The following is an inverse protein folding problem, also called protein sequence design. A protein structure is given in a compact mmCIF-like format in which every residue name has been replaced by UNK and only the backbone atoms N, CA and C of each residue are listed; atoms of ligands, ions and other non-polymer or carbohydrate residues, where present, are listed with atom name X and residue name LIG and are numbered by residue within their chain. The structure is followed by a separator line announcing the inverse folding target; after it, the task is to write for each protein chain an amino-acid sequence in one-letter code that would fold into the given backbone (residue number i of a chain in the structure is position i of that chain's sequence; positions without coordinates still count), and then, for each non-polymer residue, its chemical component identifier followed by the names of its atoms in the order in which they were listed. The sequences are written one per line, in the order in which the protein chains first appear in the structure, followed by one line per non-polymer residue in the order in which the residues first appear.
data_IF_470008146332
#
_entry.id   IF_470008146332
#
_cell.length_a   1.000
_cell.length_b   1.000
_cell.length_c   1.000
_cell.angle_alpha   90.00
_cell.angle_beta   90.00
_cell.angle_gamma   90.00
#
_symmetry.space_group_name_H-M   'P 1'
#
loop_
_entity.id
_entity.type
_entity.pdbx_description
1 polymer ?
#
# COMPACT_ATOMS: atom_id res chain seq x y z
N UNK A 1 -39.71 -7.26 -9.55
CA UNK A 1 -38.05 -7.35 -9.43
C UNK A 1 -37.74 -6.23 -8.95
N UNK A 2 -37.99 -6.31 -7.54
CA UNK A 2 -37.70 -5.00 -6.88
C UNK A 2 -36.13 -4.82 -6.68
N UNK A 3 -36.26 -3.19 -6.75
CA UNK A 3 -34.58 -2.59 -6.62
C UNK A 3 -34.38 -2.44 -5.50
N UNK A 4 -33.41 -2.87 -4.68
CA UNK A 4 -33.38 -2.74 -3.26
C UNK A 4 -32.46 -1.28 -3.08
N UNK A 5 -32.94 -0.29 -2.22
CA UNK A 5 -32.92 0.70 -1.71
C UNK A 5 -31.58 0.77 -0.46
N UNK A 6 -31.29 -0.13 -0.28
CA UNK A 6 -30.00 0.33 0.92
C UNK A 6 -28.83 0.66 0.79
N UNK A 7 -27.94 0.94 -0.54
CA UNK A 7 -26.53 1.10 -0.91
C UNK A 7 -26.24 2.55 -0.79
N UNK A 8 -27.75 3.57 -0.27
CA UNK A 8 -27.47 5.30 -0.22
C UNK A 8 -27.80 5.41 1.32
N UNK A 9 -27.47 4.30 2.47
CA UNK A 9 -27.67 5.16 3.38
C UNK A 9 -26.16 4.61 4.79
N UNK A 10 -25.51 4.00 4.01
CA UNK A 10 -24.01 3.71 4.53
C UNK A 10 -23.21 5.05 4.53
N UNK A 11 -22.95 5.10 3.01
CA UNK A 11 -22.65 6.88 2.59
C UNK A 11 -23.04 8.02 3.16
N UNK A 12 -24.70 8.21 3.24
CA UNK A 12 -25.03 9.26 4.61
C UNK A 12 -24.45 9.30 6.13
N UNK A 13 -24.43 8.09 6.57
CA UNK A 13 -23.91 7.53 7.89
C UNK A 13 -22.53 7.84 8.29
N UNK A 14 -21.59 7.81 7.13
CA UNK A 14 -20.14 8.30 6.93
C UNK A 14 -19.82 9.54 7.06
N UNK A 15 -20.34 9.89 6.18
CA UNK A 15 -20.62 12.00 6.18
C UNK A 15 -21.38 12.42 6.99
N UNK A 16 -21.91 11.73 8.00
CA UNK A 16 -22.61 12.45 9.20
C UNK A 16 -21.68 12.18 10.18
N UNK A 17 -20.78 11.17 10.46
CA UNK A 17 -19.45 10.99 11.12
C UNK A 17 -18.60 11.60 11.59
N UNK A 18 -18.35 11.84 10.07
CA UNK A 18 -17.01 13.06 9.77
C UNK A 18 -17.63 14.74 9.95
N UNK A 19 -18.70 15.10 10.15
CA UNK A 19 -19.64 16.28 10.07
C UNK A 19 -19.54 16.43 11.81
N UNK A 20 -19.83 15.28 12.38
CA UNK A 20 -20.00 15.21 13.96
C UNK A 20 -18.85 15.14 14.13
N UNK A 21 -17.82 14.97 14.31
CA UNK A 21 -16.47 14.81 14.42
C UNK A 21 -15.87 16.35 14.08
N UNK A 22 -16.24 16.75 12.93
CA UNK A 22 -15.67 18.49 12.95
C UNK A 22 -16.13 19.34 14.09
N UNK A 23 -17.84 19.22 13.96
CA UNK A 23 -18.31 19.82 15.13
C UNK A 23 -17.87 19.30 16.66
N UNK A 24 -17.65 18.21 17.05
CA UNK A 24 -17.11 18.37 18.47
C UNK A 24 -15.90 18.99 18.14
N UNK A 25 -14.65 18.88 17.08
CA UNK A 25 -13.37 19.31 17.63
C UNK A 25 -13.54 21.51 17.33
N UNK A 26 -14.99 21.68 16.90
CA UNK A 26 -14.87 23.27 17.02
C UNK A 26 -15.71 23.51 18.01
N UNK A 27 -16.64 23.07 18.73
CA UNK A 27 -16.72 22.57 20.08
C UNK A 27 -15.35 22.78 21.25
N UNK A 28 -14.66 22.00 21.27
CA UNK A 28 -13.57 22.03 22.09
C UNK A 28 -12.57 23.24 22.42
N UNK A 29 -12.39 23.49 20.45
CA UNK A 29 -11.49 24.70 20.23
C UNK A 29 -12.45 26.17 20.70
N UNK A 30 -13.96 26.43 20.82
CA UNK A 30 -14.83 27.40 21.83
C UNK A 30 -14.28 27.26 22.89
N UNK A 31 -14.60 26.16 23.65
CA UNK A 31 -14.28 26.06 25.14
C UNK A 31 -13.28 26.57 25.46
N UNK A 32 -12.34 26.18 25.18
CA UNK A 32 -10.73 26.59 25.29
C UNK A 32 -10.61 28.55 25.51
N UNK A 33 -11.25 29.07 24.60
CA UNK A 33 -11.63 30.68 24.51
C UNK A 33 -12.45 31.41 25.95
N UNK A 34 -11.60 31.90 26.91
CA UNK A 34 -12.40 32.47 27.83
C UNK A 34 -13.93 32.71 28.37
N UNK A 35 -14.80 31.88 29.45
CA UNK A 35 -15.77 32.70 29.72
C UNK A 35 -17.45 32.92 29.18
N UNK A 36 -18.67 31.71 28.87
CA UNK A 36 -19.52 32.48 28.83
C UNK A 36 -20.62 31.24 29.44
N UNK A 37 -21.26 31.50 30.44
CA UNK A 37 -22.21 30.99 31.29
C UNK A 37 -23.64 30.14 30.55
N UNK A 38 -23.64 29.24 30.47
CA UNK A 38 -25.29 28.39 30.12
C UNK A 38 -25.53 27.64 28.97
N UNK A 39 -25.09 26.97 28.60
CA UNK A 39 -25.47 26.20 27.93
C UNK A 39 -25.81 24.69 28.48
N UNK A 40 -27.19 24.69 29.06
CA UNK A 40 -27.82 23.04 29.46
C UNK A 40 -27.81 22.24 28.45
N UNK A 41 -26.88 21.17 28.44
CA UNK A 41 -27.03 19.66 27.62
C UNK A 41 -28.51 19.45 27.12
N UNK A 42 -28.99 19.45 25.79
CA UNK A 42 -30.19 19.56 25.72
C UNK A 42 -29.52 18.50 24.15
N UNK A 43 -30.03 17.39 24.02
CA UNK A 43 -29.72 16.59 23.48
C UNK A 43 -30.40 16.37 21.80
N UNK A 44 -29.31 17.07 20.70
CA UNK A 44 -29.90 17.50 19.54
C UNK A 44 -30.05 15.71 18.89
N UNK A 45 -31.18 15.88 18.85
CA UNK A 45 -31.50 14.58 18.39
C UNK A 45 -31.44 14.50 16.57
N UNK A 46 -30.77 13.52 15.69
CA UNK A 46 -30.98 12.68 14.19
C UNK A 46 -31.54 13.65 13.77
N UNK A 47 -33.11 14.05 13.89
CA UNK A 47 -34.25 14.62 13.52
C UNK A 47 -33.80 16.00 13.50
N UNK A 48 -33.73 16.97 14.56
CA UNK A 48 -32.52 18.66 14.54
C UNK A 48 -31.57 18.83 13.76
N UNK A 49 -30.98 17.76 12.97
CA UNK A 49 -29.76 17.86 12.42
C UNK A 49 -30.72 17.73 10.85
N UNK A 50 -31.93 16.73 10.36
CA UNK A 50 -31.76 16.89 9.42
C UNK A 50 -33.01 18.05 9.02
N UNK A 51 -33.33 19.03 10.64
CA UNK A 51 -34.03 19.81 10.11
C UNK A 51 -33.03 20.81 9.88
N UNK A 52 -31.88 21.12 9.68
CA UNK A 52 -30.74 22.26 10.35
C UNK A 52 -30.37 22.48 8.42
N UNK A 53 -30.11 21.03 7.76
CA UNK A 53 -29.43 20.89 6.38
C UNK A 53 -31.07 20.27 5.51
N UNK A 54 -32.04 20.37 5.66
CA UNK A 54 -32.92 19.42 5.01
C UNK A 54 -33.79 21.07 4.60
N UNK A 55 -33.48 21.52 3.34
CA UNK A 55 -34.79 22.24 2.89
C UNK A 55 -33.65 22.39 1.61
N UNK A 56 -33.55 21.92 0.69
CA UNK A 56 -33.10 22.42 -0.82
C UNK A 56 -31.44 21.73 -0.90
N UNK A 57 -30.98 20.75 -0.66
CA UNK A 57 -30.39 19.97 -1.28
C UNK A 57 -30.23 19.24 -2.60
N UNK A 58 -30.91 20.01 -3.64
CA UNK A 58 -30.94 19.16 -5.18
C UNK A 58 -30.24 19.97 -5.99
N UNK A 59 -29.32 19.55 -6.37
CA UNK A 59 -28.05 20.02 -7.37
C UNK A 59 -26.90 21.16 -7.11
N UNK A 60 -25.90 20.88 -6.37
CA UNK A 60 -24.42 21.57 -6.55
C UNK A 60 -24.15 20.97 -7.19
N UNK A 61 -23.25 21.60 -8.34
CA UNK A 61 -22.07 21.23 -9.07
C UNK A 61 -21.00 20.92 -8.45
N UNK A 62 -20.45 20.46 -8.96
CA UNK A 62 -19.08 20.04 -8.77
C UNK A 62 -17.92 21.31 -8.26
N UNK A 63 -17.94 21.77 -8.46
CA UNK A 63 -17.19 23.81 -7.89
C UNK A 63 -17.93 24.17 -6.70
N UNK A 64 -19.09 23.65 -6.21
CA UNK A 64 -20.00 24.30 -5.19
C UNK A 64 -19.77 23.43 -3.75
N UNK A 65 -18.93 21.76 -4.20
CA UNK A 65 -18.86 20.98 -3.39
C UNK A 65 -17.61 21.33 -2.65
N UNK A 66 -16.56 21.82 -3.57
CA UNK A 66 -15.03 21.99 -3.50
C UNK A 66 -15.09 23.84 -2.53
N UNK A 67 -16.08 24.77 -2.89
CA UNK A 67 -16.45 25.49 -2.51
C UNK A 67 -16.40 25.52 -0.94
N UNK A 68 -17.79 24.83 -0.15
CA UNK A 68 -18.65 24.44 1.06
C UNK A 68 -16.96 23.70 1.58
N UNK A 69 -16.30 22.59 1.19
CA UNK A 69 -15.17 21.78 2.18
C UNK A 69 -14.26 23.49 3.03
N UNK A 70 -13.99 24.20 1.32
CA UNK A 70 -12.84 25.02 1.97
C UNK A 70 -13.15 26.07 2.97
N UNK A 71 -14.57 26.40 3.14
CA UNK A 71 -15.24 27.57 4.01
C UNK A 71 -15.02 26.98 5.05
N UNK A 72 -15.50 25.12 5.23
CA UNK A 72 -15.32 24.53 6.61
C UNK A 72 -13.95 24.08 6.81
N UNK A 73 -13.58 24.39 6.36
CA UNK A 73 -11.87 24.12 6.81
C UNK A 73 -11.22 25.62 7.17
N UNK A 74 -11.52 26.68 6.98
CA UNK A 74 -11.37 27.80 7.55
C UNK A 74 -10.35 28.58 6.42
N UNK A 75 -9.74 28.04 5.22
CA UNK A 75 -9.25 28.29 4.32
C UNK A 75 -9.08 29.61 3.79
N UNK A 76 -9.47 31.16 4.55
CA UNK A 76 -9.63 32.18 4.10
C UNK A 76 -8.80 33.54 5.18
N UNK A 77 -7.44 33.35 5.06
CA UNK A 77 -6.58 33.86 5.99
C UNK A 77 -5.17 34.23 4.89
N UNK A 78 -4.88 35.19 4.66
CA UNK A 78 -3.92 35.96 3.87
C UNK A 78 -2.53 35.31 5.43
N UNK A 79 -1.38 33.80 5.05
CA UNK A 79 -0.35 34.07 6.60
C UNK A 79 0.97 34.61 5.90
N UNK A 80 1.64 35.83 6.33
CA UNK A 80 2.99 35.37 6.50
C UNK A 80 3.31 34.70 7.39
N UNK A 81 4.66 34.34 6.73
CA UNK A 81 5.35 32.94 7.51
C UNK A 81 5.75 32.98 8.88
N UNK A 82 4.65 32.05 9.70
CA UNK A 82 5.54 31.37 10.95
C UNK A 82 5.81 30.17 11.25
N UNK A 83 7.30 30.49 10.95
CA UNK A 83 7.98 28.97 11.39
C UNK A 83 7.25 28.14 12.62
N UNK A 84 6.74 27.17 12.84
CA UNK A 84 5.90 26.50 13.72
C UNK A 84 6.78 25.04 14.22
N UNK A 85 7.72 25.11 14.69
CA UNK A 85 8.29 24.06 14.81
C UNK A 85 7.31 22.94 15.99
N UNK A 86 7.23 21.98 15.39
CA UNK A 86 6.67 20.52 16.00
C UNK A 86 6.90 20.03 17.16
N UNK A 87 6.83 20.20 18.79
CA UNK A 87 7.17 19.50 19.71
C UNK A 87 6.42 18.02 19.98
N UNK A 88 6.82 17.50 19.65
CA UNK A 88 5.72 15.74 20.09
C UNK A 88 6.07 15.63 21.71
N UNK A 89 5.18 16.49 22.15
CA UNK A 89 4.81 15.85 23.90
C UNK A 89 3.92 15.03 23.64
N UNK A 90 3.92 13.51 24.34
CA UNK A 90 2.72 12.84 24.13
C UNK A 90 1.94 13.64 25.26
N UNK A 91 0.51 13.28 24.70
CA UNK A 91 -0.79 13.31 25.91
C UNK A 91 -0.58 13.11 26.79
N UNK A 92 -0.32 13.79 28.42
CA UNK A 92 -0.84 13.12 29.67
C UNK A 92 -1.86 11.85 29.86
N UNK A 93 -1.25 10.66 30.28
CA UNK A 93 -2.20 9.76 30.64
C UNK A 93 -2.09 8.71 29.46
N UNK A 94 -0.84 8.24 29.02
CA UNK A 94 -0.42 6.91 28.49
C UNK A 94 -0.33 5.77 29.65
N UNK A 95 -0.04 6.05 30.73
CA UNK A 95 0.41 4.58 31.66
C UNK A 95 -1.42 4.34 32.42
N UNK A 96 -2.43 4.94 31.57
CA UNK A 96 -3.63 4.10 31.61
C UNK A 96 -4.00 3.14 31.03
N UNK A 97 -3.34 2.81 29.58
CA UNK A 97 -3.84 1.67 28.77
C UNK A 97 -3.52 0.71 29.25
N UNK A 98 -4.03 -0.49 28.90
CA UNK A 98 -4.28 -1.73 28.80
C UNK A 98 -2.33 -2.30 27.92
N UNK A 99 -1.47 -2.97 28.48
CA UNK A 99 0.12 -2.94 27.81
C UNK A 99 0.10 -3.33 26.63
N UNK A 100 -0.81 -3.70 25.76
CA UNK A 100 -1.03 -4.19 24.33
C UNK A 100 -0.86 -3.57 23.23
N UNK A 101 -1.97 -2.34 24.02
CA UNK A 101 -2.68 -0.67 22.96
C UNK A 101 -1.12 -0.02 23.34
N UNK A 102 -0.56 0.12 24.38
CA UNK A 102 0.52 1.05 24.89
C UNK A 102 1.26 0.91 23.84
N UNK A 103 2.09 -0.47 23.10
CA UNK A 103 2.91 -1.06 22.39
C UNK A 103 2.19 -0.57 20.96
N UNK A 104 1.24 -0.84 20.96
CA UNK A 104 0.20 -0.44 19.40
C UNK A 104 0.52 1.49 19.13
N UNK A 105 0.83 2.14 19.99
CA UNK A 105 1.11 3.49 20.07
C UNK A 105 2.13 3.78 20.11
N UNK A 106 3.25 3.08 20.48
CA UNK A 106 4.55 3.56 21.22
C UNK A 106 5.32 2.44 20.05
N UNK A 107 5.08 2.09 19.09
CA UNK A 107 6.23 1.92 18.17
C UNK A 107 7.01 2.91 17.60
N UNK A 108 7.73 3.42 18.85
CA UNK A 108 8.56 4.65 18.10
C UNK A 108 9.49 3.80 16.76
N UNK A 109 9.67 4.73 15.68
CA UNK A 109 10.15 4.39 14.36
C UNK A 109 11.44 4.04 14.90
N UNK A 110 11.72 2.86 14.66
CA UNK A 110 12.76 1.66 15.23
C UNK A 110 14.24 3.00 14.76
N UNK A 111 14.75 3.61 15.47
CA UNK A 111 15.25 4.76 14.82
C UNK A 111 17.27 4.42 15.02
N UNK A 112 17.26 2.55 15.31
CA UNK A 112 18.15 2.45 15.05
C UNK A 112 18.64 1.99 12.99
N UNK A 113 19.39 2.71 12.89
CA UNK A 113 19.68 2.94 11.18
C UNK A 113 19.89 1.09 11.31
N UNK A 114 19.32 0.79 10.19
CA UNK A 114 19.69 -1.24 9.98
C UNK A 114 21.30 -1.47 9.90
N UNK A 115 21.47 -2.42 10.88
CA UNK A 115 22.40 -2.78 10.78
C UNK A 115 22.85 -3.63 9.42
N UNK A 116 23.96 -3.48 8.68
CA UNK A 116 24.29 -3.97 7.30
C UNK A 116 23.79 -5.64 7.26
N UNK A 117 22.96 -6.02 6.61
CA UNK A 117 22.17 -7.25 6.58
C UNK A 117 23.39 -8.35 6.58
N UNK A 118 23.32 -9.68 7.47
CA UNK A 118 23.91 -10.67 7.14
C UNK A 118 23.88 -11.48 5.47
N UNK A 119 24.87 -11.20 5.11
CA UNK A 119 24.74 -12.04 3.79
C UNK A 119 23.88 -12.79 3.21
N UNK A 120 22.92 -13.16 2.69
CA UNK A 120 21.93 -14.52 3.03
C UNK A 120 22.31 -14.70 1.47
N UNK A 121 22.46 -15.96 1.05
CA UNK A 121 22.59 -16.54 -0.62
C UNK A 121 20.95 -16.71 -0.71
N UNK A 122 20.83 -15.95 -1.89
CA UNK A 122 19.12 -15.94 -2.81
C UNK A 122 19.86 -16.93 -4.03
N UNK A 123 18.73 -17.68 -4.45
CA UNK A 123 18.59 -18.18 -5.63
C UNK A 123 18.05 -17.64 -6.24
N UNK A 124 18.34 -16.92 -7.17
CA UNK A 124 17.76 -16.17 -8.44
C UNK A 124 18.58 -16.65 -9.36
N UNK A 125 17.82 -17.08 -10.44
CA UNK A 125 17.83 -17.45 -12.28
C UNK A 125 17.12 -16.12 -13.15
N UNK A 126 18.36 -15.84 -14.16
CA UNK A 126 18.08 -14.78 -14.56
C UNK A 126 18.36 -15.96 -16.14
N UNK A 127 17.15 -15.88 -17.34
CA UNK A 127 17.86 -16.28 -18.84
C UNK A 127 18.94 -14.76 -19.70
N UNK A 128 19.63 -15.64 -20.57
CA UNK A 128 20.26 -14.48 -21.21
C UNK A 128 19.43 -13.45 -21.83
N UNK A 129 18.22 -13.86 -22.65
CA UNK A 129 17.62 -12.86 -22.79
C UNK A 129 16.97 -12.18 -22.04
N UNK A 130 16.68 -12.25 -20.31
CA UNK A 130 16.26 -11.60 -19.40
C UNK A 130 17.59 -10.45 -19.18
N UNK A 131 18.60 -11.01 -19.19
CA UNK A 131 20.54 -10.28 -18.50
C UNK A 131 19.98 -9.20 -19.91
N UNK A 132 19.75 -9.89 -20.74
CA UNK A 132 20.11 -8.62 -22.09
C UNK A 132 18.66 -7.30 -22.02
N UNK A 133 17.73 -8.02 -21.80
CA UNK A 133 16.65 -7.04 -21.39
C UNK A 133 16.83 -5.78 -20.43
N UNK A 134 17.36 -6.45 -19.32
CA UNK A 134 17.60 -5.88 -18.54
C UNK A 134 18.75 -4.53 -18.60
N UNK A 135 19.82 -4.85 -19.40
CA UNK A 135 20.79 -3.84 -19.66
C UNK A 135 20.09 -2.80 -20.75
N UNK A 136 19.15 -3.48 -21.65
CA UNK A 136 18.38 -2.51 -22.48
C UNK A 136 17.34 -1.21 -22.14
N UNK A 137 17.25 -1.98 -21.13
CA UNK A 137 16.37 -1.13 -20.08
C UNK A 137 16.94 0.06 -19.45
N UNK A 138 17.90 -0.77 -18.66
CA UNK A 138 18.61 0.58 -17.72
C UNK A 138 19.25 1.26 -18.63
N UNK A 139 19.55 1.10 -19.38
CA UNK A 139 20.39 2.17 -20.76
C UNK A 139 19.00 3.24 -21.61
N UNK A 140 17.67 2.54 -21.25
CA UNK A 140 16.84 3.45 -21.73
C UNK A 140 16.23 4.00 -20.84
N UNK A 141 16.12 3.96 -19.43
CA UNK A 141 15.95 4.50 -18.70
C UNK A 141 16.71 5.95 -18.38
N UNK A 142 17.78 5.74 -18.47
CA UNK A 142 19.17 6.86 -18.30
C UNK A 142 18.69 7.63 -19.72
N UNK A 143 18.22 6.90 -21.03
CA UNK A 143 18.40 7.84 -22.21
C UNK A 143 16.92 8.82 -22.06
N UNK A 144 15.76 8.27 -21.51
CA UNK A 144 14.93 8.69 -21.09
C UNK A 144 14.65 9.75 -20.06
N UNK A 145 15.30 9.76 -18.86
CA UNK A 145 15.76 10.55 -17.56
C UNK A 145 16.54 11.94 -18.22
N UNK A 146 17.43 11.71 -18.63
CA UNK A 146 18.64 12.94 -19.65
C UNK A 146 17.82 13.59 -20.39
N UNK A 147 16.91 12.83 -21.37
CA UNK A 147 16.03 14.08 -22.35
C UNK A 147 14.66 14.62 -21.24
N UNK A 148 14.52 14.13 -20.53
CA UNK A 148 13.11 14.92 -19.16
C UNK A 148 14.00 15.72 -18.44
N UNK A 149 15.06 16.14 -18.46
CA UNK A 149 15.99 16.79 -17.28
C UNK A 149 16.37 18.20 -18.72
N UNK A 150 16.73 17.37 -19.74
CA UNK A 150 16.76 18.38 -20.62
C UNK A 150 15.36 19.58 -21.43
N UNK A 151 14.50 19.21 -21.03
CA UNK A 151 13.27 19.12 -21.64
C UNK A 151 12.87 20.35 -20.14
N UNK A 152 12.83 19.80 -19.18
CA UNK A 152 12.36 20.43 -18.03
C UNK A 152 13.22 22.01 -17.77
N UNK A 153 14.43 22.03 -18.25
CA UNK A 153 15.00 23.37 -17.96
C UNK A 153 14.68 24.25 -19.72
N UNK A 154 13.91 23.99 -20.18
CA UNK A 154 13.14 24.72 -21.12
C UNK A 154 11.55 25.48 -21.28
N UNK A 155 11.02 24.93 -19.92
CA UNK A 155 9.19 25.23 -19.82
C UNK A 155 9.48 26.21 -18.77
N UNK A 156 8.73 27.53 -19.25
CA UNK A 156 8.61 28.34 -18.50
C UNK A 156 7.23 27.82 -18.10
N UNK A 157 7.16 27.58 -16.68
CA UNK A 157 6.28 27.74 -15.84
C UNK A 157 5.14 27.58 -16.35
N UNK A 158 4.13 26.15 -16.22
CA UNK A 158 3.05 26.04 -16.74
C UNK A 158 2.36 24.73 -15.39
N UNK A 159 1.41 24.84 -14.43
CA UNK A 159 0.95 23.65 -13.41
C UNK A 159 0.65 22.93 -13.81
N UNK A 160 -0.08 22.53 -15.26
CA UNK A 160 -0.50 21.32 -16.02
C UNK A 160 0.64 20.68 -16.72
N UNK A 161 1.81 21.08 -17.04
CA UNK A 161 2.43 20.85 -17.86
C UNK A 161 3.53 19.46 -16.92
N UNK A 162 3.47 20.34 -15.58
CA UNK A 162 4.96 19.58 -14.28
C UNK A 162 3.60 17.61 -14.30
N UNK A 163 2.69 17.91 -14.71
CA UNK A 163 1.93 17.02 -13.58
C UNK A 163 1.60 15.30 -14.98
N UNK A 164 1.87 15.45 -16.29
CA UNK A 164 2.03 14.80 -17.64
C UNK A 164 3.21 14.01 -16.99
N UNK A 165 4.14 15.43 -17.24
CA UNK A 165 5.59 14.83 -17.24
C UNK A 165 6.29 13.83 -15.61
N UNK A 166 5.66 14.75 -14.15
CA UNK A 166 6.00 14.04 -13.57
C UNK A 166 5.06 12.41 -13.60
N UNK A 167 4.22 12.27 -13.71
CA UNK A 167 3.93 10.95 -13.67
C UNK A 167 4.47 9.79 -15.03
N UNK A 168 5.24 10.64 -15.66
CA UNK A 168 5.35 9.52 -17.05
C UNK A 168 7.03 9.58 -15.42
N UNK A 169 7.59 10.26 -15.57
CA UNK A 169 9.08 9.75 -14.57
C UNK A 169 8.60 8.97 -13.33
N UNK A 170 7.73 9.10 -12.91
CA UNK A 170 7.56 8.47 -11.96
C UNK A 170 6.92 7.06 -12.32
N UNK A 171 6.45 6.34 -13.67
CA UNK A 171 6.21 5.40 -13.83
C UNK A 171 7.07 4.57 -14.31
N UNK A 172 7.87 5.22 -15.04
CA UNK A 172 9.77 5.26 -15.36
C UNK A 172 10.59 4.57 -14.14
N UNK A 173 10.54 5.24 -13.12
CA UNK A 173 11.11 5.11 -11.37
C UNK A 173 10.19 3.81 -10.81
N UNK A 174 8.81 3.54 -10.98
CA UNK A 174 8.80 2.70 -10.20
C UNK A 174 8.51 1.43 -11.10
N UNK A 175 9.15 0.85 -12.26
CA UNK A 175 9.38 0.71 -13.14
C UNK A 175 10.59 -0.65 -12.17
N UNK A 176 10.36 -1.77 -12.53
CA UNK A 176 11.59 -2.67 -11.33
C UNK A 176 11.66 -4.14 -12.26
N UNK A 177 12.45 -4.59 -11.99
CA UNK A 177 12.81 -6.15 -12.14
C UNK A 177 11.86 -7.06 -11.39
N UNK A 178 11.03 -8.14 -11.87
CA UNK A 178 9.94 -8.65 -11.53
C UNK A 178 10.55 -9.92 -11.43
N UNK A 179 9.88 -10.90 -10.49
CA UNK A 179 10.33 -11.89 -10.39
C UNK A 179 8.84 -13.35 -10.08
N UNK A 180 9.07 -14.06 -10.85
CA UNK A 180 7.68 -15.35 -10.21
C UNK A 180 9.04 -16.46 -9.23
N UNK A 181 7.62 -16.50 -8.14
CA UNK A 181 8.30 -17.38 -7.05
C UNK A 181 8.21 -19.14 -7.76
N UNK A 182 9.62 -19.78 -7.37
CA UNK A 182 9.54 -21.18 -7.19
C UNK A 182 8.92 -21.86 -6.18
N UNK A 183 8.21 -22.40 -6.10
CA UNK A 183 7.67 -23.30 -4.64
C UNK A 183 8.29 -24.52 -4.52
N UNK A 184 8.39 -25.11 -3.32
CA UNK A 184 8.83 -26.31 -2.73
C UNK A 184 7.59 -26.47 -1.74
N UNK A 185 6.72 -27.94 -2.17
CA UNK A 185 5.58 -27.94 -0.79
C UNK A 185 6.31 -28.63 0.41
N UNK A 186 6.25 -28.49 1.11
CA UNK A 186 6.63 -29.00 2.88
C UNK A 186 5.22 -29.27 3.74
N UNK A 187 5.52 -29.98 4.33
CA UNK A 187 4.39 -30.60 5.70
C UNK A 187 4.85 -29.70 6.50
N UNK A 188 3.26 -28.84 7.00
CA UNK A 188 3.27 -28.13 8.10
C UNK A 188 3.88 -28.28 9.47
N UNK A 189 3.90 -29.96 9.68
CA UNK A 189 5.05 -30.36 10.82
C UNK A 189 6.14 -30.20 11.05
N UNK A 190 7.28 -29.87 9.73
CA UNK A 190 8.24 -29.96 9.74
C UNK A 190 9.10 -28.38 9.49
N UNK A 191 8.14 -27.86 8.14
CA UNK A 191 8.56 -26.30 7.97
C UNK A 191 9.15 -25.30 8.91
N UNK A 192 10.48 -25.35 8.55
CA UNK A 192 10.89 -24.06 9.11
C UNK A 192 10.25 -22.20 8.81
N UNK A 193 9.36 -22.20 10.02
CA UNK A 193 8.45 -20.84 10.10
C UNK A 193 9.06 -19.79 9.90
N UNK A 194 10.54 -19.99 9.80
CA UNK A 194 11.01 -18.44 9.90
C UNK A 194 11.60 -17.92 8.16
N UNK A 195 11.08 -19.18 7.52
CA UNK A 195 11.38 -18.70 5.80
C UNK A 195 9.81 -18.31 5.09
N UNK A 196 9.69 -17.51 4.03
CA UNK A 196 9.24 -17.12 3.47
C UNK A 196 8.54 -18.25 2.53
N UNK A 197 7.06 -17.94 2.58
CA UNK A 197 6.05 -19.03 2.57
C UNK A 197 4.77 -18.45 2.05
N UNK A 198 3.64 -19.20 1.34
CA UNK A 198 2.44 -19.01 1.50
C UNK A 198 1.29 -19.65 2.40
N UNK A 199 0.52 -19.24 2.87
CA UNK A 199 -0.79 -19.72 3.61
C UNK A 199 -0.26 -20.31 5.07
N UNK A 200 0.99 -20.04 5.91
CA UNK A 200 1.64 -20.26 6.77
C UNK A 200 1.74 -21.79 6.92
N UNK A 201 2.15 -22.52 8.15
CA UNK A 201 1.89 -21.58 9.62
C UNK A 201 3.34 -20.92 9.83
N UNK A 202 2.74 -19.56 9.84
CA UNK A 202 3.68 -18.70 9.58
C UNK A 202 4.70 -18.30 11.14
N UNK A 203 5.55 -17.92 11.27
CA UNK A 203 6.16 -17.37 12.96
C UNK A 203 5.44 -16.76 14.09
N UNK A 204 4.69 -17.36 15.01
CA UNK A 204 4.87 -16.59 15.40
C UNK A 204 4.82 -17.04 17.42
N UNK A 205 5.12 -16.35 18.03
CA UNK A 205 5.21 -16.24 19.17
C UNK A 205 4.81 -15.23 20.43
N UNK A 206 4.98 -15.52 21.73
CA UNK A 206 4.26 -14.75 22.84
C UNK A 206 4.29 -13.25 22.66
N UNK A 207 5.21 -12.79 21.96
CA UNK A 207 5.76 -11.16 21.80
C UNK A 207 5.09 -10.80 20.49
N UNK A 208 4.67 -11.34 19.36
CA UNK A 208 4.25 -11.50 18.11
C UNK A 208 3.37 -12.74 17.71
N UNK A 209 2.04 -13.09 18.88
CA UNK A 209 0.90 -14.13 18.62
C UNK A 209 0.17 -13.60 17.14
N UNK A 210 -0.32 -15.05 16.45
CA UNK A 210 -1.21 -15.11 15.52
C UNK A 210 -2.00 -14.31 15.53
N UNK A 211 -2.82 -13.24 15.00
CA UNK A 211 -4.07 -12.49 14.86
C UNK A 211 -5.13 -13.40 14.95
N UNK A 212 -5.96 -12.76 15.98
CA UNK A 212 -7.41 -13.90 16.45
C UNK A 212 -8.60 -14.03 15.22
N UNK A 213 -8.76 -14.97 14.55
CA UNK A 213 -9.53 -14.95 13.41
C UNK A 213 -8.93 -14.35 11.63
N UNK A 214 -8.05 -14.53 11.91
CA UNK A 214 -7.35 -13.76 10.59
C UNK A 214 -6.39 -15.18 9.74
N UNK A 215 -6.52 -15.51 8.66
CA UNK A 215 -6.25 -16.21 8.12
C UNK A 215 -4.51 -15.59 7.58
N UNK A 216 -3.42 -16.71 7.91
CA UNK A 216 -2.12 -16.36 6.79
C UNK A 216 -2.24 -15.75 5.28
N UNK A 217 -1.31 -15.72 4.96
CA UNK A 217 -1.60 -14.97 3.31
C UNK A 217 -0.06 -15.38 2.80
N UNK A 218 0.71 -14.59 3.07
CA UNK A 218 2.42 -14.97 2.85
C UNK A 218 2.64 -14.06 4.11
N UNK A 219 4.04 -14.83 4.14
CA UNK A 219 5.51 -14.63 4.60
C UNK A 219 6.73 -14.06 4.12
N UNK A 220 7.09 -12.51 4.36
CA UNK A 220 8.85 -12.95 3.45
C UNK A 220 9.93 -12.27 4.59
N UNK A 221 10.66 -13.35 4.04
CA UNK A 221 12.18 -13.09 4.74
C UNK A 221 12.58 -11.61 4.38
N UNK A 222 12.50 -10.35 5.07
CA UNK A 222 12.70 -9.50 4.46
C UNK A 222 14.36 -8.78 4.22
N UNK A 223 14.90 -9.85 4.48
CA UNK A 223 16.34 -10.03 4.23
C UNK A 223 16.85 -10.75 2.85
N UNK A 224 16.24 -11.66 2.22
CA UNK A 224 16.03 -12.38 0.69
C UNK A 224 15.27 -11.57 -0.03
N UNK A 225 14.52 -10.00 0.28
CA UNK A 225 13.24 -9.67 -0.35
C UNK A 225 14.79 -8.51 -0.66
N UNK A 226 15.07 -8.14 0.46
CA UNK A 226 16.47 -6.81 0.02
C UNK A 226 17.57 -7.42 -0.79
N UNK A 227 17.98 -8.79 -0.86
CA UNK A 227 18.86 -9.17 -1.17
C UNK A 227 18.34 -9.13 -2.74
N UNK A 228 17.41 -9.61 -3.33
CA UNK A 228 16.80 -9.69 -4.67
C UNK A 228 17.21 -8.13 -4.98
N UNK A 229 16.58 -7.59 -4.57
CA UNK A 229 16.56 -5.67 -5.03
C UNK A 229 17.29 -5.24 -4.95
N UNK A 230 18.76 -5.44 -4.01
CA UNK A 230 19.84 -4.63 -4.15
C UNK A 230 19.41 -3.65 -3.33
N UNK A 231 18.29 -3.33 -2.03
CA UNK A 231 18.01 -2.17 -1.54
C UNK A 231 17.75 -2.89 0.42
N UNK A 232 17.77 -2.09 1.49
CA UNK A 232 17.00 -2.12 2.43
C UNK A 232 15.91 -2.25 3.07
N UNK A 233 15.29 -3.66 2.72
CA UNK A 233 14.02 -3.48 2.92
C UNK A 233 13.35 -3.59 4.28
N UNK A 234 14.26 -4.46 5.08
CA UNK A 234 14.32 -4.85 6.53
C UNK A 234 15.09 -5.98 6.71
N UNK A 235 14.92 -6.06 8.38
CA UNK A 235 15.82 -7.66 8.46
C UNK A 235 15.07 -8.18 9.46
N UNK A 236 14.39 -9.38 9.14
CA UNK A 236 12.67 -9.59 9.65
C UNK A 236 12.33 -10.80 8.99
N UNK A 237 10.62 -10.69 9.58
CA UNK A 237 10.04 -11.10 8.49
C UNK A 237 8.29 -10.55 8.33
N UNK A 238 8.14 -10.04 7.22
CA UNK A 238 7.11 -9.59 7.07
C UNK A 238 5.76 -10.93 6.76
N UNK A 239 4.92 -10.66 7.60
CA UNK A 239 3.60 -10.88 7.58
C UNK A 239 1.87 -10.47 7.07
N UNK A 240 1.33 -10.84 6.24
CA UNK A 240 -0.03 -10.55 6.09
C UNK A 240 -0.97 -11.39 6.18
N UNK A 241 -2.00 -10.99 7.15
CA UNK A 241 -3.11 -11.84 7.59
C UNK A 241 -3.98 -11.37 7.03
N UNK A 242 -4.82 -11.83 6.75
CA UNK A 242 -6.56 -11.38 6.23
C UNK A 242 -7.57 -12.17 6.45
N UNK A 243 -8.55 -11.43 7.31
CA UNK A 243 -10.14 -11.42 7.86
C UNK A 243 -11.09 -11.46 6.79
N UNK A 244 -11.51 -12.48 6.28
CA UNK A 244 -12.65 -12.65 4.93
C UNK A 244 -14.49 -12.07 5.85
N UNK A 245 -14.14 -12.25 6.80
CA UNK A 245 -15.90 -11.80 7.01
C UNK A 245 -15.66 -10.54 7.32
N UNK A 246 -14.66 -9.91 7.98
CA UNK A 246 -14.62 -8.30 8.01
C UNK A 246 -14.06 -7.60 6.96
N UNK A 247 -13.41 -8.31 5.75
CA UNK A 247 -12.56 -7.92 4.71
C UNK A 247 -11.39 -6.53 5.74
N UNK A 248 -10.39 -7.36 6.35
CA UNK A 248 -9.48 -6.75 7.00
C UNK A 248 -8.14 -7.44 6.79
N UNK A 249 -7.03 -6.82 6.02
CA UNK A 249 -5.85 -7.16 6.38
C UNK A 249 -4.80 -6.21 7.78
N UNK A 250 -3.99 -7.39 7.84
CA UNK A 250 -3.15 -7.30 9.54
C UNK A 250 -1.50 -7.27 8.33
N UNK A 251 -0.92 -6.24 8.16
CA UNK A 251 0.52 -5.95 8.29
C UNK A 251 1.35 -6.49 9.01
N UNK A 252 2.09 -7.11 9.60
CA UNK A 252 3.08 -7.32 10.87
C UNK A 252 4.63 -7.55 10.39
N UNK A 253 5.45 -6.70 10.88
CA UNK A 253 6.93 -7.12 10.57
C UNK A 253 7.35 -7.56 12.00
N UNK A 254 7.88 -8.57 11.97
CA UNK A 254 8.91 -9.23 13.25
C UNK A 254 10.46 -9.15 13.17
N UNK A 255 11.07 -8.64 13.57
CA UNK A 255 12.19 -7.96 13.60
C UNK A 255 13.22 -9.25 13.93
N UNK A 256 13.97 -9.65 13.08
CA UNK A 256 14.96 -11.07 13.01
C UNK A 256 15.93 -11.34 14.38
N UNK A 257 15.58 -10.29 15.64
CA UNK A 257 16.16 -10.33 16.73
C UNK A 257 15.19 -11.16 17.45
N UNK A 258 14.05 -11.15 17.42
CA UNK A 258 13.18 -11.66 17.96
C UNK A 258 12.45 -13.26 17.11
N UNK A 259 13.38 -13.26 16.10
CA UNK A 259 12.57 -14.46 15.00
C UNK A 259 13.82 -15.55 15.90
N UNK A 260 13.34 -16.33 17.02
CA UNK A 260 13.35 -17.47 17.39
C UNK A 260 12.94 -18.61 17.40
N UNK A 261 13.35 -19.48 16.80
CA UNK A 261 12.18 -20.64 16.28
C UNK A 261 11.73 -21.69 17.03
N UNK A 262 12.45 -21.94 18.21
CA UNK A 262 12.55 -22.88 19.18
C UNK A 262 11.36 -21.98 20.09
N UNK A 263 11.23 -20.77 20.27
CA UNK A 263 9.70 -20.14 20.70
C UNK A 263 8.31 -20.00 19.95
N UNK A 264 8.32 -21.04 19.13
CA UNK A 264 7.19 -20.86 18.01
C UNK A 264 6.21 -21.18 19.25
N UNK A 265 4.96 -20.33 18.90
CA UNK A 265 3.78 -20.91 20.07
C UNK A 265 3.18 -21.84 18.24
N UNK A 266 2.03 -22.58 19.91
CA UNK A 266 1.17 -23.11 18.61
C UNK A 266 0.20 -22.61 17.19
N UNK A 267 0.31 -23.12 16.29
CA UNK A 267 -0.03 -22.48 15.12
C UNK A 267 -1.83 -22.94 15.49
N UNK A 268 -2.88 -22.38 15.59
CA UNK A 268 -4.35 -23.19 15.56
C UNK A 268 -5.17 -21.90 14.82
N UNK A 269 -4.46 -21.78 13.60
CA UNK A 269 -5.68 -21.56 12.50
C UNK A 269 -6.95 -22.51 12.02
N UNK A 270 -7.97 -21.93 12.34
CA UNK A 270 -9.14 -22.57 11.78
C UNK A 270 -9.47 -21.84 10.39
N UNK A 271 -9.73 -23.29 9.97
CA UNK A 271 -10.07 -23.06 7.87
C UNK A 271 -11.63 -22.43 8.17
N UNK A 272 -11.66 -21.34 7.58
CA UNK A 272 -12.95 -20.90 7.54
C UNK A 272 -13.76 -22.14 7.16
N UNK A 273 -14.92 -22.21 7.50
CA UNK A 273 -15.59 -23.40 7.41
C UNK A 273 -16.75 -23.18 5.94
N UNK A 274 -16.17 -22.24 4.85
CA UNK A 274 -17.15 -22.07 4.18
C UNK A 274 -16.26 -21.73 2.86
N UNK A 275 -15.19 -22.69 1.93
CA UNK A 275 -14.58 -22.30 0.82
C UNK A 275 -14.95 -21.24 -0.20
N UNK A 276 -16.36 -20.92 -0.19
CA UNK A 276 -17.18 -20.23 -1.16
C UNK A 276 -17.01 -19.20 -0.95
N UNK A 277 -16.48 -18.55 0.37
CA UNK A 277 -16.42 -17.19 0.27
C UNK A 277 -15.04 -16.81 1.03
N UNK A 278 -14.25 -16.99 0.85
CA UNK A 278 -12.68 -16.87 1.23
C UNK A 278 -12.30 -16.03 0.15
N UNK A 279 -11.50 -14.84 -0.05
CA UNK A 279 -10.92 -14.43 -1.02
C UNK A 279 -9.60 -15.20 -1.33
N UNK A 280 -8.83 -15.97 -0.39
CA UNK A 280 -8.14 -16.47 -1.21
C UNK A 280 -8.21 -17.06 -2.92
N UNK A 281 -7.76 -16.71 -3.58
CA UNK A 281 -7.22 -17.40 -4.95
C UNK A 281 -7.93 -19.09 -5.07
N UNK A 282 -8.91 -19.36 -5.40
CA UNK A 282 -10.02 -20.32 -5.30
C UNK A 282 -9.26 -22.28 -5.71
N UNK A 283 -8.30 -21.20 -6.13
CA UNK A 283 -6.71 -22.37 -6.61
C UNK A 283 -5.80 -22.66 -6.20
N UNK A 284 -5.40 -21.83 -4.48
CA UNK A 284 -4.18 -21.81 -3.56
C UNK A 284 -3.93 -22.79 -3.28
N UNK A 285 -3.13 -23.79 -3.87
CA UNK A 285 -2.63 -25.08 -3.10
C UNK A 285 -1.32 -24.94 -2.14
N UNK A 286 -1.87 -24.14 -0.92
CA UNK A 286 -1.33 -24.40 0.22
C UNK A 286 -2.27 -23.84 1.42
N UNK A 287 -1.99 -24.88 2.30
CA UNK A 287 -2.69 -25.57 3.79
C UNK A 287 -1.98 -25.18 5.26
N UNK A 288 -2.00 -24.27 6.07
CA UNK A 288 -1.73 -23.91 7.02
C UNK A 288 -1.37 -24.79 7.82
N UNK A 289 -2.54 -26.11 7.79
CA UNK A 289 -2.86 -27.15 8.62
C UNK A 289 -2.44 -28.51 7.77
N UNK A 290 -1.96 -28.30 6.31
CA UNK A 290 -1.58 -29.06 5.12
C UNK A 290 -0.13 -29.32 4.77
N UNK A 291 0.33 -28.90 3.60
CA UNK A 291 1.45 -29.02 2.60
C UNK A 291 1.32 -27.16 2.66
N UNK A 292 2.18 -26.86 2.74
CA UNK A 292 2.84 -25.47 2.57
C UNK A 292 3.78 -25.15 1.62
N UNK A 293 3.14 -23.98 0.86
CA UNK A 293 4.41 -23.43 -0.13
C UNK A 293 5.68 -22.51 0.45
N UNK A 294 6.96 -23.40 0.19
CA UNK A 294 7.92 -22.39 1.03
C UNK A 294 8.52 -21.72 -0.65
N UNK A 295 9.45 -19.98 -0.51
CA UNK A 295 9.69 -19.97 -1.91
C UNK A 295 11.29 -20.11 -1.87
N UNK A 296 11.12 -21.48 -2.65
CA UNK A 296 12.68 -22.28 -2.83
C UNK A 296 13.85 -21.54 -3.50
N UNK A 297 12.84 -20.73 -4.54
CA UNK A 297 13.68 -19.51 -5.46
C UNK A 297 12.98 -18.76 -6.12
N UNK A 298 14.02 -17.68 -6.67
CA UNK A 298 12.98 -16.68 -7.74
C UNK A 298 13.89 -16.72 -8.95
N UNK A 299 12.74 -16.84 -10.33
CA UNK A 299 13.04 -16.04 -11.43
C UNK A 299 12.59 -15.26 -12.09
N UNK A 300 13.67 -14.24 -12.52
CA UNK A 300 13.57 -13.15 -13.29
C UNK A 300 12.78 -13.24 -14.15
N UNK A 301 11.33 -12.53 -14.11
CA UNK A 301 10.72 -12.32 -15.67
C UNK A 301 11.37 -11.13 -16.05
N UNK A 302 12.12 -10.43 -15.92
CA UNK A 302 12.36 -9.06 -16.61
C UNK A 302 11.94 -7.64 -16.56
N UNK A 303 12.46 -6.64 -16.50
CA UNK A 303 12.04 -5.45 -15.93
C UNK A 303 10.54 -5.26 -16.57
N UNK A 304 9.56 -4.84 -15.63
CA UNK A 304 8.13 -4.44 -15.75
C UNK A 304 7.91 -3.00 -15.52
N UNK A 305 7.09 -2.85 -16.23
CA UNK A 305 6.75 -0.95 -16.38
C UNK A 305 4.78 -1.24 -16.75
N UNK A 306 4.43 -0.53 -15.58
CA UNK A 306 2.75 0.16 -16.63
C UNK A 306 2.50 0.20 -18.05
N UNK A 307 1.84 -0.88 -18.62
CA UNK A 307 1.68 -0.47 -20.04
C UNK A 307 0.91 -0.19 -20.58
N UNK A 308 -0.50 0.50 -19.85
CA UNK A 308 -1.37 0.97 -20.57
C UNK A 308 -1.49 2.28 -20.19
N UNK A 309 -0.59 2.97 -19.33
CA UNK A 309 -0.78 4.54 -19.34
C UNK A 309 0.00 5.09 -20.70
N UNK A 310 0.85 4.90 -21.43
CA UNK A 310 1.78 5.66 -22.51
C UNK A 310 1.50 6.21 -23.04
N UNK A 311 0.10 5.47 -23.82
CA UNK A 311 -0.67 6.17 -24.75
C UNK A 311 -1.42 7.60 -24.06
N UNK A 312 -1.92 7.37 -22.87
CA UNK A 312 -2.76 8.45 -21.84
C UNK A 312 -1.77 9.35 -22.13
N UNK A 313 -0.41 9.10 -21.40
CA UNK A 313 0.48 10.09 -21.31
C UNK A 313 1.12 10.73 -22.06
N UNK A 314 1.09 10.01 -23.70
CA UNK A 314 1.61 10.57 -24.89
C UNK A 314 0.79 11.28 -25.22
N UNK A 315 -0.79 10.85 -25.23
CA UNK A 315 -1.34 11.85 -25.69
C UNK A 315 -1.70 13.23 -24.89
N UNK A 316 -1.21 13.29 -23.18
CA UNK A 316 -1.27 14.84 -22.65
C UNK A 316 0.05 15.58 -22.56
N UNK A 317 1.41 14.94 -23.32
CA UNK A 317 2.55 15.51 -23.17
C UNK A 317 2.02 16.60 -24.37
N UNK A 318 2.83 17.65 -24.22
CA UNK A 318 2.52 19.06 -25.30
C UNK A 318 3.71 18.42 -26.40
N UNK A 319 2.72 19.07 -27.91
CA UNK A 319 2.93 18.57 -28.60
C UNK A 319 4.94 19.22 -28.63
N UNK A 320 5.12 19.98 -28.20
CA UNK A 320 6.02 21.00 -27.99
C UNK A 320 7.06 19.68 -27.57
N UNK A 321 7.03 18.85 -26.69
CA UNK A 321 7.38 17.90 -25.90
C UNK A 321 7.13 16.41 -26.58
N UNK A 322 6.77 16.51 -27.73
CA UNK A 322 6.60 15.26 -28.44
C UNK A 322 7.55 15.40 -29.68
N UNK A 323 8.95 15.18 -29.38
CA UNK A 323 9.82 15.29 -30.53
C UNK A 323 10.09 13.30 -30.80
N UNK A 324 9.78 13.02 -32.39
CA UNK A 324 9.78 11.91 -32.96
C UNK A 324 10.73 10.70 -32.13
N UNK A 325 11.89 11.87 -31.96
CA UNK A 325 13.10 11.10 -31.17
C UNK A 325 12.58 10.39 -29.93
N UNK A 326 12.22 11.41 -29.20
CA UNK A 326 11.92 10.91 -27.45
C UNK A 326 10.20 9.73 -27.31
N UNK A 327 9.09 10.21 -28.44
CA UNK A 327 8.57 9.40 -28.81
C UNK A 327 8.82 7.70 -28.81
N UNK A 328 9.98 7.71 -29.81
CA UNK A 328 10.06 6.25 -29.85
C UNK A 328 11.43 5.87 -28.97
N UNK A 329 12.03 6.42 -27.81
CA UNK A 329 12.52 5.96 -26.54
C UNK A 329 11.36 5.68 -25.80
N UNK A 330 10.54 6.22 -25.69
CA UNK A 330 9.38 5.89 -24.78
C UNK A 330 8.74 4.27 -25.25
N UNK A 331 7.95 4.44 -26.72
CA UNK A 331 7.49 2.92 -27.20
C UNK A 331 8.95 1.91 -27.18
N UNK A 332 9.94 2.03 -27.26
CA UNK A 332 10.78 1.09 -27.30
C UNK A 332 10.85 0.54 -26.03
N UNK A 333 10.91 1.64 -24.33
CA UNK A 333 10.68 1.64 -23.16
C UNK A 333 9.66 0.58 -22.90
N UNK A 334 8.87 1.40 -23.29
CA UNK A 334 7.18 -0.06 -23.10
C UNK A 334 7.01 -1.46 -23.63
N UNK A 335 7.86 -1.58 -24.98
CA UNK A 335 8.00 -2.39 -25.51
C UNK A 335 9.03 -3.65 -25.16
N UNK A 336 9.98 -2.84 -24.53
CA UNK A 336 10.85 -4.17 -23.21
C UNK A 336 10.35 -4.07 -22.58
N UNK A 337 9.42 -3.21 -21.72
CA UNK A 337 8.97 -3.81 -20.07
C UNK A 337 7.84 -3.79 -20.34
N UNK A 338 6.88 -4.71 -21.34
CA UNK A 338 5.57 -4.99 -21.26
C UNK A 338 5.40 -6.60 -20.68
N UNK A 339 4.34 -6.31 -19.55
CA UNK A 339 4.39 -7.55 -18.28
C UNK A 339 4.12 -8.96 -19.28
N UNK A 340 4.39 -9.82 -18.98
CA UNK A 340 3.93 -11.35 -19.53
C UNK A 340 3.37 -12.23 -18.83
N UNK A 341 3.98 -11.77 -17.18
CA UNK A 341 3.65 -13.03 -16.92
C UNK A 341 2.30 -12.91 -15.80
N UNK A 342 1.84 -14.81 -15.77
CA UNK A 342 0.82 -15.32 -15.94
C UNK A 342 0.88 -16.08 -14.59
N UNK A 343 1.96 -15.72 -13.41
CA UNK A 343 2.04 -16.62 -11.98
C UNK A 343 0.67 -16.15 -11.13
N UNK A 344 0.15 -16.76 -10.40
CA UNK A 344 -0.43 -16.34 -9.14
C UNK A 344 0.06 -15.04 -8.37
N UNK A 345 1.29 -15.67 -8.09
CA UNK A 345 2.00 -14.48 -7.04
C UNK A 345 3.86 -14.20 -7.19
N UNK A 346 3.54 -12.88 -7.48
CA UNK A 346 5.08 -12.37 -7.74
C UNK A 346 5.36 -11.20 -7.02
N UNK A 347 6.76 -11.09 -7.02
CA UNK A 347 7.82 -10.61 -6.33
C UNK A 347 8.03 -9.04 -6.97
N UNK A 348 8.08 -7.76 -6.71
CA UNK A 348 8.35 -6.74 -7.13
C UNK A 348 7.77 -6.83 -8.44
N UNK A 349 8.49 -5.60 -9.47
CA UNK A 349 8.14 -5.13 -11.17
C UNK A 349 6.72 -3.89 -10.96
N UNK A 350 6.47 -3.74 -11.53
CA UNK A 350 5.25 -3.10 -12.07
C UNK A 350 4.29 -3.99 -12.99
N UNK A 351 2.69 -4.03 -12.00
CA UNK A 351 1.62 -4.73 -12.54
C UNK A 351 0.54 -3.62 -13.16
N UNK A 352 -0.51 -4.00 -13.96
CA UNK A 352 -1.24 -3.13 -14.27
C UNK A 352 -2.62 -4.39 -13.46
N UNK A 353 -3.32 -3.88 -12.22
CA UNK A 353 -4.19 -3.98 -11.98
C UNK A 353 -5.05 -3.34 -12.69
N UNK A 354 -6.24 -3.48 -12.72
CA UNK A 354 -7.69 -2.69 -13.39
C UNK A 354 -7.64 -1.61 -12.43
N UNK A 355 -7.48 -1.79 -11.13
CA UNK A 355 -8.02 -1.01 -10.00
C UNK A 355 -6.54 0.00 -9.32
N UNK A 356 -5.66 -0.28 -9.28
CA UNK A 356 -4.30 -0.10 -8.68
C UNK A 356 -2.88 0.01 -9.10
N UNK A 357 -2.39 1.09 -8.69
CA UNK A 357 -0.68 0.72 -9.44
C UNK A 357 0.33 1.46 -8.69
N UNK A 358 1.52 0.88 -8.43
CA UNK A 358 2.41 1.67 -8.09
C UNK A 358 2.76 3.10 -7.97
N UNK A 359 2.70 3.20 -9.71
CA UNK A 359 2.37 4.82 -9.93
C UNK A 359 1.38 6.07 -9.10
N UNK A 360 0.24 5.11 -9.61
CA UNK A 360 -0.78 6.18 -8.50
C UNK A 360 -0.63 6.07 -7.32
N UNK A 361 -0.18 5.30 -6.12
CA UNK A 361 -0.17 4.87 -4.99
C UNK A 361 1.29 5.92 -4.59
N UNK A 362 2.51 5.55 -5.52
CA UNK A 362 3.41 6.42 -5.49
C UNK A 362 4.28 5.26 -4.26
N UNK A 363 4.00 3.88 -4.47
CA UNK A 363 4.50 3.03 -3.58
C UNK A 363 5.60 2.22 -4.91
N UNK A 364 6.30 1.33 -4.20
CA UNK A 364 6.83 0.17 -4.88
C UNK A 364 6.66 -1.10 -4.81
N UNK A 365 6.10 -1.88 -5.89
CA UNK A 365 5.23 -3.47 -5.54
C UNK A 365 6.18 -4.32 -4.68
N UNK A 366 5.75 -4.57 -3.68
CA UNK A 366 6.90 -5.58 -3.09
C UNK A 366 6.38 -6.90 -3.45
N UNK A 367 4.47 -7.21 -3.23
CA UNK A 367 4.29 -8.73 -3.77
C UNK A 367 3.27 -8.24 -4.62
N UNK A 368 2.64 -9.08 -5.54
CA UNK A 368 1.22 -9.31 -6.22
C UNK A 368 0.92 -10.79 -6.00
N UNK A 369 -0.19 -10.78 -5.31
CA UNK A 369 -1.34 -11.33 -5.56
C UNK A 369 -2.24 -11.47 -7.18
N UNK A 370 -2.40 -12.24 -7.69
CA UNK A 370 -3.93 -12.25 -8.62
C UNK A 370 -4.82 -13.25 -8.65
N UNK A 371 -5.68 -12.79 -8.94
CA UNK A 371 -7.21 -13.86 -8.59
C UNK A 371 -7.22 -13.68 -7.25
N UNK A 372 -7.37 -12.22 -6.73
CA UNK A 372 -7.74 -12.58 -5.09
C UNK A 372 -9.07 -12.21 -5.09
N UNK A 373 -9.97 -13.55 -4.37
CA UNK A 373 -11.24 -13.25 -4.40
C UNK A 373 -11.63 -14.16 -5.85
N UNK A 374 -12.74 -13.84 -6.71
CA UNK A 374 -13.05 -14.44 -7.62
C UNK A 374 -12.03 -13.95 -8.96
N UNK A 375 -12.08 -12.49 -9.17
CA UNK A 375 -11.12 -12.22 -10.53
C UNK A 375 -10.00 -10.58 -10.03
N UNK A 376 -10.09 -10.59 -8.35
CA UNK A 376 -9.38 -9.48 -8.53
C UNK A 376 -8.03 -9.82 -8.47
N UNK A 377 -7.46 -8.21 -7.27
CA UNK A 377 -6.42 -8.59 -7.21
C UNK A 377 -5.30 -7.88 -5.84
N UNK A 378 -4.63 -8.28 -5.22
CA UNK A 378 -3.90 -8.01 -4.32
C UNK A 378 -2.70 -7.71 -4.04
N UNK A 379 -2.14 -6.28 -3.63
CA UNK A 379 -0.47 -6.25 -3.64
C UNK A 379 -0.04 -5.50 -2.01
N UNK A 380 0.90 -5.93 -1.80
CA UNK A 380 2.16 -5.62 -0.78
C UNK A 380 2.83 -4.58 -1.58
N UNK A 381 2.47 -3.11 -1.10
CA UNK A 381 3.87 -2.02 -1.43
C UNK A 381 4.53 -1.92 -0.45
N UNK A 382 5.37 -1.17 -0.88
CA UNK A 382 6.72 -0.78 0.18
C UNK A 382 6.81 0.95 0.00
N UNK A 383 7.47 1.90 0.85
CA UNK A 383 8.03 2.56 0.59
C UNK A 383 9.29 3.15 1.34
N UNK A 384 10.76 3.45 1.27
CA UNK A 384 11.68 3.78 1.82
C UNK A 384 11.59 5.28 1.83
N UNK A 385 11.64 5.53 3.42
CA UNK A 385 11.80 7.01 3.67
C UNK A 385 13.01 7.77 3.79
N UNK A 386 12.87 8.67 3.80
CA UNK A 386 14.33 10.02 3.89
C UNK A 386 15.19 9.27 4.76
N UNK A 387 14.33 8.78 6.26
CA UNK A 387 14.94 8.51 6.97
C UNK A 387 15.55 7.03 7.30
N UNK A 388 15.71 6.26 6.07
CA UNK A 388 15.86 4.90 5.70
C UNK A 388 15.04 3.98 6.65
N UNK A 389 13.79 4.47 7.06
CA UNK A 389 12.46 3.39 7.45
C UNK A 389 11.86 3.23 6.26
N UNK A 390 11.45 1.83 7.00
CA UNK A 390 10.47 1.01 5.75
C UNK A 390 9.40 0.79 6.07
N UNK A 391 8.36 1.71 5.34
CA UNK A 391 6.55 1.41 5.38
C UNK A 391 6.17 0.43 4.62
N UNK A 392 5.24 -0.52 4.64
CA UNK A 392 4.69 -1.55 4.01
C UNK A 392 2.87 -1.43 3.87
N UNK A 393 2.16 -1.43 3.02
CA UNK A 393 0.66 -1.15 2.60
C UNK A 393 0.27 -2.29 2.00
N UNK A 394 -1.08 -3.06 2.56
CA UNK A 394 -1.92 -3.64 1.42
C UNK A 394 -2.98 -2.89 1.03
N UNK A 395 -3.10 -3.22 -0.47
CA UNK A 395 -3.81 -2.86 -1.18
C UNK A 395 -4.96 -4.18 -1.82
N UNK A 396 -5.89 -4.13 -2.04
CA UNK A 396 -6.82 -5.22 -2.48
C UNK A 396 -8.24 -4.43 -3.66
N UNK A 397 -8.32 -5.61 -4.47
CA UNK A 397 -9.76 -5.53 -5.17
C UNK A 397 -10.10 -6.27 -5.66
N UNK A 398 -11.54 -6.45 -5.00
CA UNK A 398 -12.96 -7.21 -5.04
C UNK A 398 -13.09 -7.18 -6.30
N UNK A 399 -13.65 -8.41 -7.17
CA UNK A 399 -14.60 -8.93 -8.30
C UNK A 399 -15.38 -9.55 -8.04
#
# INVERSE_FOLDING_TARGET
MAIDKDCSNEFIHELCIQLWWVSLINISKLSNSKKTDIFTQKDITYSDLLKMYGTEVNVLKEDARHSLLAQCMGLEAEVDVLDVSWSRKPPTGVDELPTALQRLWLTDPISSAPKKPEKVSVNVSRSEEVKSQLKRVQALQKKIADELLLRSSNLESSNQKDLAQSNLERQIEMSAESFNVKFESQSFKVVDRAVSMLSGPFFTSMAYPAPVAMYPIVQLDLRIASAIVGTALGDGLLQLWYDSEDCRALIQVIPRAEVDTSDTTTFNVTASGDDGQFPLPFFWDSDPNGDVKIFAGYESTGWTSQGVITDLLMENLEKSNKTASFVKLIEKFNKETKNTTKEMVHLFGSFYPIQYSASDIGKKCLVAINNWGSDGNSQIFYEIHETGSVSFEFMESVR
#
